data_IF_446721131535
#
_entry.id   IF_446721131535
#
_cell.length_a   1.000
_cell.length_b   1.000
_cell.length_c   1.000
_cell.angle_alpha   90.00
_cell.angle_beta   90.00
_cell.angle_gamma   90.00
#
_symmetry.space_group_name_H-M   'P 1'
#
loop_
_entity.id
_entity.type
_entity.pdbx_description
1 polymer ?
#
# COMPACT_ATOMS: atom_id res chain seq x y z
N UNK A 1 2.13 -30.06 25.99
CA UNK A 1 1.01 -29.46 25.01
C UNK A 1 1.29 -28.13 25.97
N UNK A 2 1.39 -27.21 25.02
CA UNK A 2 1.40 -25.49 24.96
C UNK A 2 0.30 -25.08 25.25
N UNK A 3 -0.30 -24.73 26.35
CA UNK A 3 -1.68 -24.04 26.07
C UNK A 3 -1.93 -22.79 24.70
N UNK A 4 -3.10 -22.85 23.67
CA UNK A 4 -3.31 -21.86 23.31
C UNK A 4 -2.85 -20.68 23.50
N UNK A 5 -2.42 -19.85 22.21
CA UNK A 5 -1.96 -18.10 23.12
C UNK A 5 -3.09 -17.48 23.12
N UNK A 6 -3.24 -16.24 24.16
CA UNK A 6 -4.72 -15.95 24.42
C UNK A 6 -4.75 -14.95 22.80
N UNK A 7 -6.05 -14.55 22.72
CA UNK A 7 -6.37 -13.26 21.47
C UNK A 7 -5.79 -12.27 21.99
N UNK A 8 -5.17 -11.50 21.58
CA UNK A 8 -4.90 -10.06 21.89
C UNK A 8 -5.58 -9.06 21.70
N UNK A 9 -5.95 -8.46 22.48
CA UNK A 9 -7.18 -6.75 22.36
C UNK A 9 -6.96 -6.06 21.92
N UNK A 10 -5.36 -5.75 21.80
CA UNK A 10 -4.60 -4.51 21.21
C UNK A 10 -3.80 -4.82 20.20
N UNK A 11 -3.56 -4.04 19.35
CA UNK A 11 -2.42 -3.94 18.07
C UNK A 11 -1.68 -4.04 18.66
N UNK A 12 -0.04 -4.99 18.45
CA UNK A 12 0.93 -5.08 19.39
C UNK A 12 1.59 -4.44 18.32
N UNK A 13 1.62 -3.54 17.27
CA UNK A 13 2.48 -2.36 16.79
C UNK A 13 2.05 -1.58 17.16
N UNK A 14 0.87 -1.15 17.84
CA UNK A 14 0.13 0.13 18.12
C UNK A 14 -0.42 0.70 19.05
N UNK A 15 -0.83 -0.67 19.95
CA UNK A 15 -1.03 -0.59 21.25
C UNK A 15 -3.25 -0.31 21.08
N UNK A 16 -2.98 -0.04 19.27
CA UNK A 16 -5.17 0.28 19.19
C UNK A 16 -5.92 -1.19 19.23
N UNK A 17 -6.90 -0.51 20.11
CA UNK A 17 -8.05 -1.74 20.04
C UNK A 17 -8.12 -2.68 18.51
N UNK A 18 -7.99 -3.99 18.54
CA UNK A 18 -8.44 -4.96 17.48
C UNK A 18 -9.98 -4.77 17.27
N UNK A 19 -10.35 -4.78 15.99
CA UNK A 19 -11.43 -5.05 15.52
C UNK A 19 -11.90 -5.96 15.02
N UNK A 20 -13.28 -6.71 14.46
CA UNK A 20 -13.87 -7.55 13.92
C UNK A 20 -14.26 -6.61 12.57
N UNK A 21 -14.01 -6.35 11.47
CA UNK A 21 -14.50 -5.79 10.38
C UNK A 21 -15.76 -6.52 9.51
N UNK A 22 -16.83 -6.55 10.11
CA UNK A 22 -17.94 -6.74 9.47
C UNK A 22 -18.11 -8.48 10.22
N UNK A 23 -18.32 -8.99 9.07
CA UNK A 23 -18.86 -10.99 9.05
C UNK A 23 -16.78 -11.37 8.86
N UNK A 24 -15.78 -10.58 9.02
CA UNK A 24 -14.91 -11.60 9.02
C UNK A 24 -14.00 -11.98 10.49
N UNK A 25 -14.09 -13.21 10.24
CA UNK A 25 -13.38 -14.13 11.33
C UNK A 25 -11.79 -13.30 11.93
N UNK A 26 -11.15 -12.42 10.74
CA UNK A 26 -10.25 -11.97 11.00
C UNK A 26 -10.16 -10.93 11.91
N UNK A 27 -9.47 -10.89 13.08
CA UNK A 27 -9.30 -9.78 13.87
C UNK A 27 -8.21 -8.47 13.20
N UNK A 28 -7.93 -7.40 12.92
CA UNK A 28 -7.90 -6.04 12.62
C UNK A 28 -7.24 -5.07 13.29
N UNK A 29 -6.39 -4.04 13.12
CA UNK A 29 -5.95 -3.17 12.94
C UNK A 29 -6.64 -2.47 12.45
N UNK A 30 -7.47 -1.25 12.73
CA UNK A 30 -7.94 0.21 11.91
C UNK A 30 -7.53 1.33 11.72
N UNK A 31 -6.35 1.19 12.55
CA UNK A 31 -5.19 2.38 12.80
C UNK A 31 -4.60 2.90 11.22
N UNK A 32 -4.98 3.12 10.35
CA UNK A 32 -4.42 4.38 9.09
C UNK A 32 -2.87 4.47 9.19
N UNK A 33 -2.30 5.09 10.00
CA UNK A 33 -1.20 5.55 11.03
C UNK A 33 -0.29 4.26 11.78
N UNK A 34 -0.93 2.93 11.68
CA UNK A 34 0.07 1.38 12.51
C UNK A 34 1.01 1.28 11.81
N UNK A 35 2.13 1.96 12.29
CA UNK A 35 3.69 1.64 11.69
C UNK A 35 3.65 -0.21 10.63
N UNK A 36 3.19 -1.25 11.65
CA UNK A 36 3.13 -2.45 10.83
C UNK A 36 1.99 -2.16 9.26
N UNK A 37 1.17 -1.55 9.43
CA UNK A 37 0.05 -1.11 8.24
C UNK A 37 0.59 -0.53 7.01
N UNK A 38 1.59 0.49 7.69
CA UNK A 38 2.26 2.15 7.13
C UNK A 38 3.58 0.84 6.11
N UNK A 39 4.16 0.39 6.77
CA UNK A 39 5.57 -0.68 6.62
C UNK A 39 4.84 -1.97 5.54
N UNK A 40 3.69 -2.78 5.60
CA UNK A 40 3.57 -3.34 4.70
C UNK A 40 2.55 -2.84 3.49
N UNK A 41 2.04 -1.55 3.40
CA UNK A 41 1.98 -1.17 2.39
C UNK A 41 2.89 -0.07 1.77
N UNK A 42 4.05 0.27 1.75
CA UNK A 42 5.03 0.79 1.61
C UNK A 42 5.79 -0.52 0.89
N UNK A 43 6.08 -1.68 1.40
CA UNK A 43 6.88 -3.15 0.47
C UNK A 43 5.86 -3.73 -0.36
N UNK A 44 4.30 -3.60 -0.24
CA UNK A 44 3.79 -3.87 -1.45
C UNK A 44 3.10 -3.05 -2.57
N UNK A 45 3.58 -1.80 -2.17
CA UNK A 45 3.64 -1.21 -3.40
C UNK A 45 4.87 -0.75 -3.98
N UNK A 46 6.24 -1.41 -3.39
CA UNK A 46 7.48 -1.21 -4.16
C UNK A 46 7.42 -3.30 -4.36
N UNK A 47 6.52 -3.57 -4.69
CA UNK A 47 6.47 -5.12 -5.02
C UNK A 47 6.59 -5.69 -6.08
N UNK A 48 7.32 -6.44 -7.00
CA UNK A 48 7.20 -6.85 -8.28
C UNK A 48 6.09 -7.07 -9.00
N UNK A 49 4.86 -7.37 -8.43
CA UNK A 49 3.76 -7.16 -9.27
C UNK A 49 3.02 -5.74 -9.14
N UNK A 50 2.75 -4.93 -8.09
CA UNK A 50 2.94 -3.85 -7.91
C UNK A 50 3.75 -2.45 -8.81
N UNK A 51 4.34 -1.83 -7.91
CA UNK A 51 5.30 -0.56 -8.47
C UNK A 51 6.83 -0.61 -8.81
N UNK A 52 7.09 -2.04 -8.71
CA UNK A 52 8.27 -2.92 -9.15
C UNK A 52 9.36 -2.34 -8.27
N UNK A 53 10.31 -1.45 -7.60
CA UNK A 53 10.82 -0.55 -7.14
C UNK A 53 11.76 -1.29 -6.62
N UNK A 54 12.92 -1.96 -7.31
CA UNK A 54 14.07 -2.49 -7.11
C UNK A 54 14.92 -1.80 -6.26
N UNK A 55 15.19 -2.76 -5.15
CA UNK A 55 15.99 -2.05 -3.64
C UNK A 55 15.24 -1.60 -2.89
N UNK A 56 14.00 -1.58 -2.64
CA UNK A 56 13.09 -0.80 -1.75
C UNK A 56 12.31 -2.28 -1.58
N UNK A 57 12.83 -3.27 -0.70
CA UNK A 57 13.21 -4.12 0.26
C UNK A 57 11.97 -3.79 1.55
N UNK A 58 11.81 -4.95 2.63
CA UNK A 58 11.34 -4.38 4.23
C UNK A 58 12.17 -4.36 4.67
N UNK A 59 13.70 -4.47 4.76
CA UNK A 59 14.69 -3.94 5.54
C UNK A 59 14.52 -2.45 5.12
N UNK A 60 14.25 -2.26 3.72
CA UNK A 60 15.11 -0.42 3.79
C UNK A 60 13.63 0.08 4.36
N UNK A 61 11.89 -0.24 3.41
CA UNK A 61 11.36 0.04 4.23
C UNK A 61 10.74 0.34 5.69
N UNK A 62 11.29 -0.12 6.66
CA UNK A 62 11.70 -0.45 8.10
C UNK A 62 12.80 0.54 8.35
N UNK A 63 13.56 0.96 7.98
CA UNK A 63 14.55 2.12 7.92
C UNK A 63 14.06 3.48 7.70
N UNK A 64 13.70 3.47 6.36
CA UNK A 64 12.78 4.70 6.02
C UNK A 64 11.86 5.56 6.92
N UNK A 65 11.42 4.24 7.52
CA UNK A 65 9.76 4.84 8.69
C UNK A 65 10.83 4.91 9.81
N UNK A 66 11.58 4.56 10.52
CA UNK A 66 12.20 4.17 11.99
C UNK A 66 13.04 5.67 11.53
N UNK A 67 13.22 6.26 10.34
CA UNK A 67 14.11 7.75 10.20
C UNK A 67 13.13 8.74 9.97
N UNK A 68 12.29 8.04 9.62
CA UNK A 68 10.81 9.32 9.49
C UNK A 68 10.63 10.01 8.39
N UNK A 69 11.38 9.42 7.60
CA UNK A 69 11.78 9.61 5.85
C UNK A 69 10.33 9.84 5.03
N UNK A 70 9.78 8.86 5.13
CA UNK A 70 8.41 8.11 4.58
C UNK A 70 7.13 8.04 5.69
N UNK A 71 5.75 8.34 5.11
CA UNK A 71 4.86 8.04 5.74
C UNK A 71 3.62 7.33 5.27
N UNK A 72 3.90 7.64 3.97
CA UNK A 72 3.12 7.01 2.92
C UNK A 72 4.06 6.49 1.70
N UNK A 73 3.00 6.45 0.20
CA UNK A 73 3.46 5.74 -0.54
C UNK A 73 3.86 7.31 -1.19
N UNK A 74 3.62 8.27 -1.17
CA UNK A 74 3.78 9.14 -1.93
C UNK A 74 5.03 9.88 -1.63
N UNK A 75 5.75 10.27 -0.27
CA UNK A 75 6.67 9.98 0.20
C UNK A 75 8.14 9.60 -0.48
N UNK A 76 7.63 8.13 -1.25
CA UNK A 76 9.08 7.85 -1.24
C UNK A 76 9.23 8.31 -3.07
N UNK A 77 8.52 9.34 -3.50
CA UNK A 77 9.01 10.16 -4.90
C UNK A 77 9.59 11.63 -4.26
N UNK A 78 9.82 11.64 -3.21
CA UNK A 78 10.08 13.32 -2.45
C UNK A 78 11.81 12.47 -1.70
N UNK A 79 11.57 11.10 -1.96
CA UNK A 79 13.04 11.06 -0.83
C UNK A 79 14.43 11.74 -2.03
N UNK A 80 15.41 12.10 -0.89
CA UNK A 80 16.78 12.56 -1.81
C UNK A 80 17.97 11.64 -1.33
N UNK A 81 19.40 11.75 -2.04
CA UNK A 81 20.53 10.95 -2.15
C UNK A 81 21.04 11.61 -0.30
N UNK A 82 20.30 12.95 -0.03
CA UNK A 82 20.81 12.97 1.10
C UNK A 82 20.29 12.14 2.79
N UNK A 83 19.00 11.57 1.89
CA UNK A 83 18.00 11.31 2.94
C UNK A 83 18.24 9.44 2.94
N UNK A 84 18.72 9.40 1.79
CA UNK A 84 19.03 7.29 1.33
C UNK A 84 20.43 7.16 2.26
N UNK A 85 21.31 8.08 1.86
CA UNK A 85 22.68 8.39 3.08
C UNK A 85 22.17 8.08 4.61
N UNK A 86 21.60 8.45 4.89
CA UNK A 86 21.29 8.23 6.55
C UNK A 86 20.89 6.81 7.01
N UNK A 87 20.51 5.64 5.73
CA UNK A 87 20.45 4.44 5.97
C UNK A 87 21.67 3.55 6.35
N UNK A 88 21.99 2.44 7.03
CA UNK A 88 22.28 1.65 7.36
C UNK A 88 22.99 0.91 6.46
N UNK A 89 24.60 0.88 5.74
CA UNK A 89 24.70 0.13 4.67
C UNK A 89 24.69 0.50 3.36
N UNK A 90 23.64 1.70 3.29
CA UNK A 90 23.56 2.19 2.14
C UNK A 90 24.34 3.66 1.46
N UNK A 91 25.33 2.91 0.33
CA UNK A 91 26.43 3.88 -0.37
C UNK A 91 25.61 4.40 -1.84
N UNK A 92 26.47 5.29 -2.01
CA UNK A 92 26.36 6.05 -3.60
C UNK A 92 25.09 5.41 -4.61
N UNK A 93 26.33 3.78 -5.06
CA UNK A 93 25.78 3.02 -5.89
C UNK A 93 24.10 2.36 -5.55
N UNK A 94 23.87 2.11 -4.09
CA UNK A 94 22.58 1.52 -3.93
C UNK A 94 21.52 3.35 -3.67
N UNK A 95 21.82 4.10 -3.64
CA UNK A 95 21.25 5.11 -3.50
C UNK A 95 20.92 5.59 -4.56
N UNK A 96 21.77 5.65 -5.59
CA UNK A 96 21.56 5.49 -6.95
C UNK A 96 20.54 5.02 -7.98
N UNK A 97 20.96 3.77 -7.65
CA UNK A 97 19.78 2.65 -8.13
C UNK A 97 18.33 2.76 -7.42
N UNK A 98 18.38 3.05 -6.07
CA UNK A 98 16.94 3.15 -5.02
C UNK A 98 16.33 4.67 -5.92
N UNK A 99 16.59 5.30 -6.31
CA UNK A 99 16.02 7.00 -6.83
C UNK A 99 16.32 6.31 -8.17
N UNK A 100 17.03 5.42 -8.90
CA UNK A 100 16.38 5.34 -10.04
C UNK A 100 15.36 4.66 -10.54
N UNK A 101 15.57 3.55 -9.42
CA UNK A 101 14.03 2.40 -9.28
C UNK A 101 12.69 3.40 -8.98
N UNK A 102 12.49 4.17 -8.12
CA UNK A 102 11.26 4.75 -7.71
C UNK A 102 11.08 6.64 -9.22
N UNK A 103 12.23 6.52 -9.71
CA UNK A 103 11.57 6.96 -11.20
C UNK A 103 11.39 6.51 -12.45
N UNK A 104 11.91 5.53 -12.52
CA UNK A 104 11.19 4.76 -13.50
C UNK A 104 10.00 3.96 -13.06
N UNK A 105 9.71 3.39 -11.49
CA UNK A 105 7.97 3.33 -11.59
C UNK A 105 6.99 4.03 -11.89
N UNK A 106 7.60 5.16 -11.53
CA UNK A 106 6.47 6.79 -12.61
C UNK A 106 5.85 6.40 -14.09
N UNK A 107 6.75 5.26 -14.79
CA UNK A 107 6.33 5.11 -15.45
C UNK A 107 5.38 3.66 -15.92
N UNK A 108 5.25 3.10 -14.99
CA UNK A 108 4.23 1.77 -14.42
C UNK A 108 2.71 2.25 -15.15
N UNK A 109 1.91 1.09 -15.79
CA UNK A 109 0.64 1.34 -16.00
C UNK A 109 0.00 1.22 -14.64
N UNK A 110 -1.33 2.02 -14.68
CA UNK A 110 -2.23 2.47 -14.28
C UNK A 110 -2.67 0.71 -13.36
N UNK A 111 -2.76 0.06 -13.91
CA UNK A 111 -3.52 -1.08 -13.21
C UNK A 111 -2.35 -1.82 -12.14
N UNK A 112 -1.07 -1.26 -12.10
CA UNK A 112 -0.20 -1.78 -11.39
C UNK A 112 -0.03 -0.59 -10.19
N UNK A 113 -0.58 0.41 -10.44
CA UNK A 113 -0.58 1.81 -9.39
C UNK A 113 -1.81 1.33 -8.66
N UNK A 114 -3.00 0.97 -9.18
CA UNK A 114 -4.19 0.50 -7.94
C UNK A 114 -4.00 -0.54 -7.43
N UNK A 115 -3.35 -1.50 -8.12
CA UNK A 115 -3.02 -2.67 -7.39
C UNK A 115 -1.77 -2.38 -5.84
N UNK A 116 -0.82 -1.83 -6.36
CA UNK A 116 0.50 -1.01 -5.36
C UNK A 116 -0.63 0.20 -4.33
N UNK A 117 -1.71 0.67 -4.68
CA UNK A 117 -2.21 1.69 -3.45
C UNK A 117 -2.76 0.43 -2.23
N UNK A 118 -2.90 -0.49 -2.54
CA UNK A 118 -3.22 -1.67 -1.68
C UNK A 118 -4.46 -1.84 -1.62
N UNK A 119 -5.52 -1.69 -1.89
CA UNK A 119 -7.60 -0.66 -1.40
C UNK A 119 -7.64 -2.50 -1.37
N UNK A 120 -8.37 -2.12 -0.15
CA UNK A 120 -9.06 -3.53 0.16
C UNK A 120 -9.96 -3.79 -0.87
N UNK A 121 -9.97 -5.49 -0.89
CA UNK A 121 -10.80 -6.05 -1.84
C UNK A 121 -9.98 -6.02 -3.30
N UNK A 122 -9.16 -5.05 -3.32
CA UNK A 122 -8.78 -5.21 -4.88
C UNK A 122 -7.19 -6.20 -4.80
N UNK A 123 -7.44 -6.91 -5.43
CA UNK A 123 -6.27 -7.73 -6.02
C UNK A 123 -6.09 -7.20 -7.54
N UNK A 124 -4.43 -7.82 -8.55
CA UNK A 124 -4.38 -7.72 -9.15
C UNK A 124 -5.07 -7.69 -10.45
N UNK A 125 -5.96 -8.69 -10.60
CA UNK A 125 -7.29 -9.05 -11.46
C UNK A 125 -8.39 -7.89 -11.08
N UNK A 126 -8.73 -7.49 -10.29
CA UNK A 126 -9.93 -6.06 -10.20
C UNK A 126 -8.70 -5.21 -10.56
N UNK A 127 -7.83 -4.75 -10.28
CA UNK A 127 -7.12 -3.81 -10.59
C UNK A 127 -7.01 -3.46 -12.43
N UNK A 128 -6.71 -4.62 -12.45
CA UNK A 128 -6.50 -4.57 -14.27
C UNK A 128 -7.97 -4.63 -14.84
N UNK A 129 -8.66 -5.25 -14.18
CA UNK A 129 -10.35 -4.70 -14.86
C UNK A 129 -10.72 -3.04 -15.11
N UNK A 130 -10.21 -2.88 -13.72
CA UNK A 130 -10.82 -1.26 -13.45
C UNK A 130 -9.49 0.07 -14.32
N UNK A 131 -8.56 -0.78 -14.64
CA UNK A 131 -7.55 0.32 -15.42
C UNK A 131 -8.33 0.22 -16.52
N UNK A 132 -8.47 -0.98 -16.99
CA UNK A 132 -9.35 -1.39 -18.51
C UNK A 132 -10.37 -0.48 -18.50
N UNK A 133 -11.07 -0.33 -17.96
CA UNK A 133 -12.57 0.27 -18.01
C UNK A 133 -12.27 1.86 -17.84
N UNK A 134 -11.51 2.01 -17.08
CA UNK A 134 -11.36 3.60 -16.47
C UNK A 134 -10.41 4.41 -17.17
N UNK A 135 -9.64 3.54 -18.05
CA UNK A 135 -8.36 4.35 -18.66
C UNK A 135 -7.41 4.52 -17.61
N UNK A 136 -7.40 5.81 -16.85
CA UNK A 136 -6.83 6.46 -15.73
C UNK A 136 -6.95 7.04 -14.39
N UNK A 137 -6.12 6.60 -13.43
CA UNK A 137 -6.56 6.80 -11.96
C UNK A 137 -7.89 7.73 -11.72
N UNK A 138 -7.80 9.23 -12.61
CA UNK A 138 -8.15 10.29 -12.09
C UNK A 138 -9.94 9.80 -12.60
N UNK A 139 -10.25 9.22 -13.60
CA UNK A 139 -11.17 8.63 -13.83
C UNK A 139 -11.99 7.76 -12.87
N UNK A 140 -11.59 7.19 -12.72
CA UNK A 140 -11.38 6.22 -11.30
C UNK A 140 -11.41 7.04 -9.80
N UNK A 141 -10.99 7.86 -9.66
CA UNK A 141 -10.93 8.46 -8.16
C UNK A 141 -12.66 9.52 -8.19
N UNK A 142 -12.78 9.56 -9.44
CA UNK A 142 -14.20 10.22 -9.53
C UNK A 142 -15.59 9.82 -9.98
N UNK A 143 -15.52 8.42 -9.81
CA UNK A 143 -16.74 7.50 -10.24
C UNK A 143 -17.12 7.04 -9.55
N UNK A 144 -18.45 7.02 -9.38
CA UNK A 144 -19.59 6.99 -8.50
C UNK A 144 -19.52 5.42 -7.96
N UNK A 145 -19.64 5.45 -7.06
CA UNK A 145 -19.81 3.82 -5.98
C UNK A 145 -20.67 2.94 -7.52
N UNK A 146 -22.01 3.59 -7.84
CA UNK A 146 -22.80 2.48 -8.71
C UNK A 146 -21.73 2.36 -10.21
N UNK A 147 -21.21 3.40 -10.41
CA UNK A 147 -20.34 2.95 -11.77
C UNK A 147 -19.43 2.55 -11.88
N UNK A 148 -18.45 1.84 -10.90
CA UNK A 148 -17.65 1.06 -10.18
C UNK A 148 -18.06 -0.27 -10.28
N UNK A 149 -19.53 -0.38 -9.08
CA UNK A 149 -20.15 -1.61 -9.18
C UNK A 149 -20.49 -2.07 -10.49
N UNK A 150 -21.06 -1.64 -11.41
CA UNK A 150 -21.61 -1.67 -12.78
C UNK A 150 -20.35 -2.78 -13.68
N UNK A 151 -19.10 -2.30 -13.30
CA UNK A 151 -18.28 -3.25 -14.12
C UNK A 151 -18.22 -4.75 -14.01
N UNK A 152 -18.28 -5.16 -15.12
CA UNK A 152 -18.32 -6.26 -15.40
C UNK A 152 -16.98 -7.35 -13.74
N UNK A 153 -17.62 -8.36 -13.18
CA UNK A 153 -16.76 -8.54 -11.41
C UNK A 153 -16.36 -7.93 -10.76
N UNK A 154 -16.52 -6.54 -10.81
CA UNK A 154 -16.26 -5.31 -9.60
C UNK A 154 -17.27 -5.69 -8.99
N UNK A 155 -18.16 -6.30 -8.02
CA UNK A 155 -18.90 -6.25 -7.33
C UNK A 155 -18.89 -4.79 -5.84
N UNK A 156 -20.24 -4.67 -5.45
CA UNK A 156 -20.72 -3.25 -4.39
C UNK A 156 -19.53 -3.51 -3.37
N UNK A 157 -19.08 -4.33 -2.67
CA UNK A 157 -17.84 -4.85 -1.72
C UNK A 157 -16.59 -4.11 -2.29
N UNK A 158 -16.20 -4.12 -3.51
CA UNK A 158 -15.11 -3.51 -4.28
C UNK A 158 -15.26 -2.40 -4.29
N UNK A 159 -16.37 -1.61 -5.16
CA UNK A 159 -16.81 -0.42 -5.22
C UNK A 159 -16.45 0.53 -3.90
N UNK A 160 -17.44 -0.08 -2.93
CA UNK A 160 -17.29 0.87 -1.78
C UNK A 160 -15.51 0.81 -0.69
N UNK A 161 -15.22 0.13 -1.13
CA UNK A 161 -13.50 0.20 -0.83
C UNK A 161 -12.86 0.85 -1.29
N UNK A 162 -12.88 1.34 -3.06
CA UNK A 162 -11.77 2.03 -3.67
C UNK A 162 -12.84 3.58 -3.80
N UNK A 163 -14.37 3.54 -3.29
CA UNK A 163 -14.32 5.11 -2.93
C UNK A 163 -14.32 5.71 -1.09
N UNK A 164 -13.85 4.81 -0.94
CA UNK A 164 -14.11 4.94 0.61
C UNK A 164 -12.28 5.56 0.85
N UNK A 165 -11.70 4.84 -0.08
CA UNK A 165 -10.29 5.02 0.07
C UNK A 165 -9.89 6.43 -0.56
N UNK A 166 -10.40 6.75 -1.61
CA UNK A 166 -10.20 8.18 -2.21
C UNK A 166 -10.70 9.42 -1.28
N UNK A 167 -11.70 8.60 -0.54
CA UNK A 167 -12.04 10.10 0.06
C UNK A 167 -11.43 10.38 1.80
N UNK A 168 -10.78 9.08 1.57
CA UNK A 168 -10.06 9.24 3.16
C UNK A 168 -8.51 9.51 2.59
N UNK A 169 -7.76 9.63 1.55
CA UNK A 169 -6.70 10.00 1.06
C UNK A 169 -6.78 11.71 0.74
#
# INVERSE_FOLDING_TARGET
>A
DTPPAPIPEACPSCGQKLVHLDDEVALRCINPMCPAQVQEQLTHFASRNAMNIDGLGPKIVAQLQAKHLVKDVADLYHLTAADLAKLDKFKEKSINNLLSAINNSRQNSVERLIFGLGIRHVGGKAARILAEHFGDLDHLMTASQEAIADVPNIGPTIAEAIVTYFKAA
#
